data_IF_387940116043
#
_entry.id   IF_387940116043
#
_cell.length_a   1.000
_cell.length_b   1.000
_cell.length_c   1.000
_cell.angle_alpha   90.00
_cell.angle_beta   90.00
_cell.angle_gamma   90.00
#
_symmetry.space_group_name_H-M   'P 1'
#
loop_
_entity.id
_entity.type
_entity.pdbx_description
1 polymer ?
#
# COMPACT_ATOMS: atom_id res chain seq x y z
N UNK A 1 -21.68 4.02 20.79
CA UNK A 1 -20.54 4.09 19.22
C UNK A 1 -21.31 4.31 18.11
N UNK A 2 -21.11 5.89 17.61
CA UNK A 2 -21.80 6.49 16.93
C UNK A 2 -20.90 6.26 15.73
N UNK A 3 -21.99 5.33 14.62
CA UNK A 3 -21.33 5.16 13.00
C UNK A 3 -21.65 6.47 12.70
N UNK A 4 -20.08 7.27 12.80
CA UNK A 4 -19.76 8.42 11.58
C UNK A 4 -20.09 8.32 9.97
N UNK A 5 -20.53 8.87 9.27
CA UNK A 5 -21.08 9.18 7.99
C UNK A 5 -20.48 8.20 6.78
N UNK A 6 -21.73 8.02 6.17
CA UNK A 6 -21.78 7.25 4.97
C UNK A 6 -20.42 6.55 4.50
N UNK A 7 -19.74 5.59 5.03
CA UNK A 7 -18.91 4.88 4.69
C UNK A 7 -19.18 4.41 2.88
N UNK A 8 -17.99 5.01 1.86
CA UNK A 8 -17.95 4.36 0.88
C UNK A 8 -17.21 2.85 1.03
N UNK A 9 -17.98 1.79 0.60
CA UNK A 9 -18.10 0.64 0.08
C UNK A 9 -16.80 0.20 -0.77
N UNK A 10 -16.31 0.73 -1.52
CA UNK A 10 -15.58 0.54 -2.63
C UNK A 10 -14.33 0.85 -2.19
N UNK A 11 -14.04 1.65 -1.46
CA UNK A 11 -12.85 2.36 -0.96
C UNK A 11 -12.57 1.29 0.13
N UNK A 12 -13.63 1.24 1.08
CA UNK A 12 -13.35 -0.19 2.35
C UNK A 12 -12.49 -1.42 1.31
N UNK A 13 -13.29 -2.00 0.24
CA UNK A 13 -13.20 -3.08 -0.49
C UNK A 13 -11.43 -2.66 -1.43
N UNK A 14 -11.69 -1.73 -2.00
CA UNK A 14 -10.21 -1.36 -2.60
C UNK A 14 -9.06 -1.31 -1.29
N UNK A 15 -9.00 -0.92 -0.06
CA UNK A 15 -8.08 -1.17 0.88
C UNK A 15 -7.78 -2.08 1.28
N UNK A 16 -9.27 -3.40 1.52
CA UNK A 16 -8.71 -3.77 1.97
C UNK A 16 -7.79 -5.59 1.04
N UNK A 17 -8.45 -4.90 -0.29
CA UNK A 17 -7.61 -5.86 -1.81
C UNK A 17 -6.00 -5.22 -1.36
N UNK A 18 -5.66 -3.63 -1.67
CA UNK A 18 -4.59 -3.49 -1.25
C UNK A 18 -3.91 -3.96 -0.40
N UNK A 19 -4.18 -4.00 0.74
CA UNK A 19 -3.48 -4.69 2.09
C UNK A 19 -3.36 -6.09 1.65
N UNK A 20 -4.37 -7.04 1.00
CA UNK A 20 -3.92 -8.39 0.88
C UNK A 20 -2.59 -8.75 -0.19
N UNK A 21 -2.75 -8.02 -1.29
CA UNK A 21 -1.53 -7.74 -2.17
C UNK A 21 -0.02 -7.10 -1.60
N UNK A 22 -0.05 -6.47 -0.68
CA UNK A 22 0.81 -6.11 0.50
C UNK A 22 1.02 -7.43 1.33
N UNK A 23 0.56 -8.28 1.77
CA UNK A 23 0.83 -9.30 2.95
C UNK A 23 1.38 -10.59 1.98
N UNK A 24 0.43 -10.63 0.68
CA UNK A 24 0.87 -11.79 -0.17
C UNK A 24 2.32 -10.82 -1.06
N UNK A 25 2.59 -10.18 -1.08
CA UNK A 25 4.24 -9.78 -1.70
C UNK A 25 5.05 -9.73 -0.54
N UNK A 26 4.94 -9.77 0.59
CA UNK A 26 5.72 -10.04 2.19
C UNK A 26 5.69 -11.76 1.84
N UNK A 27 4.88 -12.29 1.59
CA UNK A 27 5.02 -14.02 1.89
C UNK A 27 5.91 -14.30 0.35
N UNK A 28 5.61 -13.78 -0.77
CA UNK A 28 6.19 -14.17 -1.53
C UNK A 28 7.49 -13.59 -1.78
N UNK A 29 7.98 -12.82 -1.20
CA UNK A 29 9.41 -12.18 -0.61
C UNK A 29 10.25 -13.53 0.43
N UNK A 30 9.21 -13.94 1.56
CA UNK A 30 9.99 -14.89 2.24
C UNK A 30 9.97 -15.75 1.72
N UNK A 31 9.28 -16.48 0.96
CA UNK A 31 9.73 -17.49 0.04
C UNK A 31 10.78 -17.78 -0.98
N UNK A 32 10.92 -16.46 -1.75
CA UNK A 32 11.76 -16.38 -2.77
C UNK A 32 13.44 -16.23 -1.80
N UNK A 33 13.59 -15.73 -0.87
CA UNK A 33 14.83 -16.17 -0.23
C UNK A 33 14.80 -17.70 0.29
N UNK A 34 13.64 -18.35 0.33
CA UNK A 34 14.40 -19.84 0.44
C UNK A 34 14.40 -20.33 -0.73
N UNK A 35 14.92 -19.72 -1.89
CA UNK A 35 14.83 -20.80 -3.36
C UNK A 35 13.78 -20.62 -4.01
N UNK A 36 12.43 -20.38 -3.78
CA UNK A 36 11.39 -20.78 -4.54
C UNK A 36 10.60 -19.84 -5.42
N UNK A 37 10.54 -19.98 -6.65
CA UNK A 37 10.31 -19.20 -7.94
C UNK A 37 8.78 -19.06 -7.53
N UNK A 38 8.20 -17.50 -7.01
CA UNK A 38 7.26 -17.00 -7.01
C UNK A 38 6.41 -16.09 -7.64
N UNK A 39 5.04 -17.19 -8.40
CA UNK A 39 4.56 -15.97 -10.03
C UNK A 39 4.01 -14.77 -9.84
N UNK A 40 3.46 -14.51 -8.13
CA UNK A 40 2.99 -13.13 -8.17
C UNK A 40 3.63 -12.50 -7.83
N UNK A 41 4.96 -12.11 -7.32
CA UNK A 41 5.77 -11.28 -6.48
C UNK A 41 6.17 -10.69 -7.87
N UNK A 42 6.45 -10.61 -9.04
CA UNK A 42 6.83 -9.86 -9.94
C UNK A 42 6.05 -8.86 -10.54
N UNK A 43 4.42 -9.64 -10.51
CA UNK A 43 3.13 -9.42 -10.51
C UNK A 43 2.75 -8.20 -9.76
N UNK A 44 3.04 -7.80 -8.30
CA UNK A 44 2.42 -7.60 -7.21
C UNK A 44 3.32 -6.23 -7.21
N UNK A 45 4.62 -6.33 -7.27
CA UNK A 45 6.01 -5.37 -7.20
C UNK A 45 5.49 -4.56 -8.07
N UNK A 46 4.65 -4.51 -9.29
CA UNK A 46 4.54 -3.63 -10.01
C UNK A 46 3.59 -2.21 -9.44
N UNK A 47 2.62 -2.70 -8.94
CA UNK A 47 1.13 -1.86 -8.28
C UNK A 47 0.75 -1.57 -7.18
N UNK A 48 1.08 -2.99 -6.44
CA UNK A 48 0.32 -2.87 -4.83
C UNK A 48 0.65 -1.83 -3.83
N UNK A 49 2.24 -1.15 -4.48
CA UNK A 49 2.68 -0.14 -3.24
C UNK A 49 2.22 1.37 -4.06
N UNK A 50 2.67 1.87 -5.03
CA UNK A 50 1.34 2.58 -6.09
C UNK A 50 0.20 2.67 -5.81
N UNK A 51 -0.57 1.65 -5.68
CA UNK A 51 -2.07 1.77 -5.47
C UNK A 51 -2.59 1.95 -3.85
N UNK A 52 -1.36 1.34 -2.82
CA UNK A 52 -2.00 1.58 -1.41
C UNK A 52 -1.81 3.05 -1.56
N UNK A 53 -0.47 3.93 -2.14
CA UNK A 53 0.01 5.03 -1.96
C UNK A 53 -1.23 6.30 -2.64
N UNK A 54 -1.49 5.74 -4.00
CA UNK A 54 -2.97 6.37 -4.22
C UNK A 54 -4.03 6.13 -3.25
N UNK A 55 -4.21 5.33 -2.80
CA UNK A 55 -5.40 5.27 -1.77
C UNK A 55 -5.19 5.88 -0.63
N UNK A 56 -4.04 6.30 -0.44
CA UNK A 56 -3.56 7.27 0.67
C UNK A 56 -3.59 8.63 0.42
N UNK A 57 -3.34 8.92 -0.70
CA UNK A 57 -4.01 10.41 -1.37
C UNK A 57 -4.98 10.62 -1.34
N UNK A 58 -6.06 9.64 -2.37
CA UNK A 58 -7.76 10.04 -2.34
C UNK A 58 -8.19 10.10 -1.05
N UNK A 59 -7.91 9.40 0.14
CA UNK A 59 -8.91 9.39 1.30
C UNK A 59 -8.27 11.18 2.04
N UNK A 60 -7.26 11.43 1.69
CA UNK A 60 -6.42 12.82 2.42
C UNK A 60 -7.13 14.11 1.60
N UNK A 61 -8.31 14.26 2.47
CA UNK A 61 -8.93 15.96 2.40
C UNK A 61 -7.75 17.09 2.46
N UNK A 62 -7.56 17.53 1.46
CA UNK A 62 -6.33 18.65 1.27
C UNK A 62 -6.81 20.22 1.94
N UNK A 63 -8.31 20.54 1.77
CA UNK A 63 -9.06 21.44 2.04
C UNK A 63 -8.89 21.33 4.17
N UNK A 64 -9.64 20.06 4.99
CA UNK A 64 -9.61 20.32 6.15
C UNK A 64 -8.14 19.67 6.58
N UNK A 65 -7.37 19.53 5.85
CA UNK A 65 -5.87 18.78 6.32
C UNK A 65 -5.21 19.27 7.60
N UNK A 66 -4.80 18.75 8.36
CA UNK A 66 -4.41 19.19 9.42
C UNK A 66 -2.49 18.18 9.65
N UNK A 67 -1.57 18.68 9.69
CA UNK A 67 -0.40 17.69 9.97
C UNK A 67 -0.89 16.81 11.18
N UNK A 68 -0.66 17.83 12.44
CA UNK A 68 -1.07 17.23 13.32
C UNK A 68 -1.82 15.98 13.78
N UNK A 69 -3.01 15.80 13.03
CA UNK A 69 -3.77 14.42 12.50
C UNK A 69 -3.33 13.21 12.10
N UNK A 70 -2.04 13.82 11.34
CA UNK A 70 -1.37 12.69 10.71
C UNK A 70 -0.04 12.48 11.44
N UNK A 71 0.29 13.33 11.93
CA UNK A 71 1.41 13.06 13.30
C UNK A 71 1.40 11.66 14.14
N UNK A 72 0.03 11.64 13.98
CA UNK A 72 -0.52 10.35 14.70
C UNK A 72 0.09 9.04 14.12
N UNK A 73 0.49 8.41 12.67
CA UNK A 73 0.87 7.50 12.19
C UNK A 73 2.81 7.64 12.53
N UNK A 74 2.79 8.25 13.50
CA UNK A 74 4.17 8.05 13.86
C UNK A 74 4.28 7.31 15.28
N UNK A 75 3.19 7.10 15.70
CA UNK A 75 3.14 6.48 17.22
C UNK A 75 2.76 4.90 16.66
N UNK A 76 2.06 4.45 15.87
CA UNK A 76 2.40 2.52 15.64
C UNK A 76 3.79 2.75 14.94
N UNK A 77 4.14 3.65 13.95
CA UNK A 77 6.07 3.37 13.91
C UNK A 77 7.03 3.47 14.89
N UNK A 78 6.66 4.07 16.07
CA UNK A 78 7.92 4.44 16.92
C UNK A 78 7.07 2.92 17.99
N UNK A 79 6.30 2.95 18.74
CA UNK A 79 5.28 1.35 19.17
C UNK A 79 5.97 0.74 18.57
N UNK A 80 5.64 0.11 17.43
CA UNK A 80 5.67 -1.32 17.11
C UNK A 80 7.58 -1.26 16.31
N UNK A 81 8.35 -0.40 15.99
CA UNK A 81 9.65 -0.19 15.75
C UNK A 81 10.10 -0.56 16.81
N UNK A 82 10.09 0.11 17.94
CA UNK A 82 10.86 0.02 19.40
C UNK A 82 10.79 -1.44 20.06
N UNK A 83 9.47 -2.23 19.58
CA UNK A 83 9.00 -4.18 19.67
C UNK A 83 10.14 -4.20 18.98
N UNK A 84 9.84 -4.36 17.28
CA UNK A 84 11.04 -4.91 16.66
C UNK A 84 12.27 -5.07 16.48
N UNK A 85 12.95 -3.59 17.23
CA UNK A 85 14.26 -3.43 17.68
C UNK A 85 14.71 -4.38 18.87
N UNK A 86 13.92 -4.38 19.89
CA UNK A 86 14.17 -5.25 21.13
C UNK A 86 13.75 -6.51 20.55
N UNK A 87 13.05 -7.05 19.16
CA UNK A 87 12.79 -8.66 19.30
C UNK A 87 14.18 -9.44 17.99
N UNK A 88 14.85 -8.17 17.71
CA UNK A 88 15.18 -8.50 16.69
C UNK A 88 17.12 -7.80 16.61
N UNK A 89 17.10 -7.46 17.75
CA UNK A 89 18.37 -6.90 18.37
C UNK A 89 19.06 -5.90 17.71
N UNK A 90 18.29 -4.82 16.30
CA UNK A 90 18.82 -4.13 15.81
C UNK A 90 18.85 -2.30 16.59
N UNK A 91 19.48 -1.57 15.91
CA UNK A 91 19.97 -0.50 16.44
C UNK A 91 19.09 0.61 16.02
N UNK A 92 18.55 1.90 16.52
CA UNK A 92 17.47 2.35 16.03
C UNK A 92 18.26 3.32 14.76
N UNK A 93 19.24 3.45 14.44
CA UNK A 93 19.60 3.62 13.02
C UNK A 93 19.51 2.88 11.99
N UNK A 94 19.60 1.34 12.64
CA UNK A 94 18.54 0.28 11.27
C UNK A 94 17.36 0.59 11.43
N UNK A 95 16.79 1.01 12.31
CA UNK A 95 15.34 0.90 12.26
C UNK A 95 14.78 1.95 11.39
N UNK A 96 15.46 2.96 11.22
CA UNK A 96 15.57 4.07 10.39
C UNK A 96 15.74 3.88 8.63
N UNK A 97 16.66 2.85 8.59
CA UNK A 97 16.98 2.86 7.15
C UNK A 97 15.63 1.67 6.48
N UNK A 98 15.29 1.88 5.27
CA UNK A 98 14.66 1.17 4.53
C UNK A 98 14.75 -0.19 4.49
N UNK A 99 16.11 -0.60 4.63
CA UNK A 99 16.38 -1.93 4.39
C UNK A 99 16.42 -2.86 5.84
N UNK A 100 15.75 -2.05 7.04
CA UNK A 100 15.23 -2.60 7.79
C UNK A 100 13.74 -3.51 7.92
N UNK A 101 13.86 -2.84 6.80
CA UNK A 101 12.12 -3.40 6.15
C UNK A 101 10.68 -3.33 6.96
N UNK A 102 11.17 -2.20 8.16
CA UNK A 102 9.88 -2.55 9.03
C UNK A 102 9.19 -1.00 9.38
N UNK A 103 8.04 -0.44 8.89
CA UNK A 103 7.22 0.62 8.99
C UNK A 103 7.80 1.95 7.83
N UNK A 104 8.92 1.46 6.82
CA UNK A 104 9.06 2.82 5.56
C UNK A 104 7.74 3.37 5.06
N UNK A 105 6.84 2.64 4.94
CA UNK A 105 5.79 3.12 4.33
C UNK A 105 4.87 4.14 5.29
N UNK A 106 4.74 3.98 6.53
CA UNK A 106 5.12 5.04 7.42
C UNK A 106 5.35 6.31 7.31
N UNK A 107 6.44 6.39 7.11
CA UNK A 107 8.28 6.89 7.33
C UNK A 107 7.67 8.00 5.97
N UNK A 108 7.45 7.22 4.76
CA UNK A 108 7.91 8.06 3.29
C UNK A 108 5.69 8.31 3.32
N UNK A 109 4.87 7.64 3.99
CA UNK A 109 3.33 8.61 3.97
C UNK A 109 3.41 9.64 5.13
N UNK A 110 4.25 10.06 6.15
CA UNK A 110 4.36 10.44 6.89
C UNK A 110 4.75 11.96 6.06
N UNK A 111 5.84 12.09 5.33
CA UNK A 111 6.96 12.83 4.89
C UNK A 111 5.74 13.48 3.68
N UNK A 112 4.88 12.63 2.74
CA UNK A 112 4.44 13.01 1.66
C UNK A 112 3.52 14.03 2.43
N UNK A 113 2.58 13.63 3.78
CA UNK A 113 1.99 14.45 4.10
C UNK A 113 2.41 15.89 5.25
N UNK A 114 3.63 15.98 5.17
CA UNK A 114 4.69 16.81 5.41
C UNK A 114 4.76 18.05 4.41
N UNK A 115 4.78 17.30 3.33
CA UNK A 115 5.19 18.24 1.88
C UNK A 115 3.65 19.01 1.21
N UNK A 116 2.87 18.03 1.36
CA UNK A 116 1.38 18.68 1.37
C UNK A 116 0.89 19.62 1.98
N UNK A 117 1.37 19.56 3.88
CA UNK A 117 1.58 20.54 4.72
C UNK A 117 2.17 22.02 4.10
N UNK A 118 3.37 21.57 3.47
CA UNK A 118 4.14 23.17 3.19
C UNK A 118 3.33 23.80 1.66
N UNK A 119 3.32 22.74 0.87
CA UNK A 119 2.55 23.46 -0.69
C UNK A 119 1.43 24.32 0.19
N UNK A 120 0.15 24.05 1.08
CA UNK A 120 -0.69 24.58 2.00
C UNK A 120 -0.28 25.85 2.29
N UNK A 121 0.94 25.91 3.27
CA UNK A 121 1.55 27.04 4.19
C UNK A 121 1.80 28.04 2.86
N UNK A 122 2.82 27.76 2.13
CA UNK A 122 3.26 28.38 0.65
C UNK A 122 2.07 29.34 0.09
N UNK A 123 0.70 29.06 0.43
CA UNK A 123 -0.54 29.61 -0.29
C UNK A 123 -0.41 28.89 -2.75
N UNK A 124 0.50 28.22 -2.93
CA UNK A 124 0.65 28.50 -4.19
C UNK A 124 -0.30 27.39 -5.01
N UNK A 125 -0.33 27.12 -5.95
CA UNK A 125 -1.39 26.58 -6.59
C UNK A 125 -1.02 25.31 -5.79
N UNK A 126 -1.74 24.16 -5.44
CA UNK A 126 -1.54 22.53 -5.54
C UNK A 126 -0.77 21.99 -5.85
N UNK A 127 -1.60 21.83 -7.79
CA UNK A 127 -0.47 21.30 -8.60
C UNK A 127 0.79 21.72 -8.86
N UNK A 128 0.76 22.78 -9.40
CA UNK A 128 2.31 23.30 -9.12
C UNK A 128 2.97 23.34 -7.56
N UNK A 129 2.92 23.05 -6.78
CA UNK A 129 3.35 22.61 -5.46
C UNK A 129 3.72 21.15 -5.45
N UNK A 130 2.95 20.48 -6.36
CA UNK A 130 2.73 18.96 -6.34
C UNK A 130 4.01 18.94 -7.56
N UNK A 131 3.97 19.65 -8.25
CA UNK A 131 5.32 19.20 -9.25
C UNK A 131 6.67 19.90 -8.99
N UNK A 132 6.86 20.92 -8.48
CA UNK A 132 8.02 21.59 -7.47
C UNK A 132 8.60 20.35 -6.74
N UNK A 133 7.69 19.80 -5.46
CA UNK A 133 8.06 18.69 -4.50
C UNK A 133 8.34 17.76 -5.39
N UNK A 134 8.49 17.08 -6.83
CA UNK A 134 8.50 16.45 -7.26
C UNK A 134 9.82 16.18 -8.01
N UNK A 135 10.03 17.36 -8.74
CA UNK A 135 11.15 17.98 -9.08
C UNK A 135 12.51 17.96 -7.60
N UNK A 136 12.15 17.97 -6.90
CA UNK A 136 12.76 18.40 -5.74
C UNK A 136 13.48 16.68 -5.59
N UNK A 137 12.24 16.34 -4.85
CA UNK A 137 12.46 14.77 -5.04
C UNK A 137 13.09 13.83 -6.21
N UNK A 138 13.27 13.93 -7.52
CA UNK A 138 14.03 13.98 -8.28
C UNK A 138 15.67 13.79 -8.25
N UNK A 139 15.30 15.35 -7.81
CA UNK A 139 16.87 15.84 -7.52
C UNK A 139 17.61 15.22 -6.31
N UNK A 140 16.99 14.83 -5.39
CA UNK A 140 17.74 14.12 -3.98
C UNK A 140 17.43 12.82 -4.62
N UNK A 141 16.83 11.80 -5.38
CA UNK A 141 16.86 10.73 -5.84
C UNK A 141 18.44 10.37 -6.66
N UNK A 142 18.81 11.90 -7.56
CA UNK A 142 19.54 11.24 -8.46
C UNK A 142 21.07 11.71 -7.15
N UNK A 143 20.81 13.16 -7.03
CA UNK A 143 22.06 13.09 -6.09
C UNK A 143 22.62 11.93 -4.59
N UNK A 144 21.27 11.75 -4.40
CA UNK A 144 21.50 10.69 -3.30
C UNK A 144 21.86 9.19 -3.74
N UNK A 145 21.16 8.77 -4.83
CA UNK A 145 20.78 7.70 -4.79
C UNK A 145 22.36 6.83 -4.26
N UNK A 146 21.61 5.55 -3.87
CA UNK A 146 22.82 4.85 -3.65
C UNK A 146 23.81 5.16 -2.02
N UNK A 147 23.65 6.01 -1.92
CA UNK A 147 24.42 6.56 -0.85
C UNK A 147 23.61 6.37 0.78
N UNK A 148 24.34 6.29 1.82
CA UNK A 148 23.79 5.90 3.40
C UNK A 148 22.79 6.88 3.47
N UNK A 149 22.40 8.41 3.05
CA UNK A 149 21.84 9.20 3.62
C UNK A 149 20.70 9.27 2.55
N UNK A 150 20.99 8.89 1.52
CA UNK A 150 19.62 8.25 0.38
C UNK A 150 19.04 7.34 0.78
N UNK A 151 19.51 6.07 1.68
CA UNK A 151 19.08 4.89 1.70
C UNK A 151 18.28 5.20 3.03
N UNK A 152 18.47 5.67 3.98
CA UNK A 152 18.25 6.73 5.70
C UNK A 152 16.82 7.48 5.39
N UNK A 153 16.88 8.13 4.17
CA UNK A 153 15.98 9.17 4.07
C UNK A 153 15.13 8.63 3.09
N UNK A 154 14.80 7.31 2.45
CA UNK A 154 14.24 6.69 1.59
C UNK A 154 13.52 7.47 0.20
N UNK A 155 14.98 8.22 -0.53
CA UNK A 155 14.60 8.89 -1.28
C UNK A 155 14.72 8.60 -2.52
N UNK A 156 14.31 7.39 -2.63
CA UNK A 156 13.97 6.51 -3.68
C UNK A 156 12.77 6.16 -3.82
N UNK A 157 12.29 5.52 -2.90
CA UNK A 157 10.72 5.49 -2.60
C UNK A 157 9.70 6.77 -2.88
N UNK A 158 10.28 7.80 -1.98
CA UNK A 158 9.89 8.59 -2.02
C UNK A 158 9.40 9.70 -3.26
N UNK A 159 10.26 9.44 -4.13
CA UNK A 159 10.75 9.83 -5.92
C UNK A 159 9.53 9.20 -6.53
N UNK A 160 9.47 7.38 -6.41
CA UNK A 160 8.32 6.43 -7.18
C UNK A 160 6.98 6.51 -6.30
N UNK A 161 6.70 7.34 -5.59
CA UNK A 161 5.60 6.83 -4.81
C UNK A 161 4.87 8.16 -4.40
N UNK A 162 5.63 9.53 -4.70
CA UNK A 162 4.86 10.52 -4.77
C UNK A 162 3.89 11.20 -5.48
N UNK A 163 4.16 10.64 -6.71
CA UNK A 163 3.45 10.77 -8.04
C UNK A 163 2.06 10.02 -7.78
N UNK A 164 2.14 8.89 -7.37
CA UNK A 164 0.80 7.96 -6.93
C UNK A 164 0.46 8.75 -5.46
N UNK A 165 0.93 9.25 -4.77
CA UNK A 165 -0.38 10.09 -3.93
C UNK A 165 -0.61 11.15 -4.07
N UNK A 166 -0.22 12.01 -4.93
CA UNK A 166 -0.81 13.30 -6.10
C UNK A 166 -1.70 12.79 -6.98
N UNK A 167 -1.64 11.64 -7.64
CA UNK A 167 -2.91 10.74 -8.60
C UNK A 167 -4.12 10.66 -7.47
N UNK A 168 -3.96 10.20 -6.59
CA UNK A 168 -4.59 9.70 -5.25
C UNK A 168 -5.64 10.92 -5.20
N UNK A 169 -5.10 12.35 -4.62
CA UNK A 169 -5.49 13.48 -4.27
C UNK A 169 -6.25 14.22 -6.09
N UNK A 170 -5.81 13.81 -6.95
CA UNK A 170 -6.39 14.06 -8.35
C UNK A 170 -7.44 13.41 -8.70
N UNK A 171 -7.47 12.37 -8.21
CA UNK A 171 -8.48 11.50 -8.57
C UNK A 171 -9.83 11.93 -7.55
N UNK A 172 -9.61 11.93 -6.16
CA UNK A 172 -10.74 12.79 -5.63
C UNK A 172 -11.33 14.21 -5.54
N UNK A 173 -10.64 14.89 -6.48
CA UNK A 173 -11.31 16.50 -6.98
C UNK A 173 -11.28 16.43 -8.25
N UNK A 174 -12.11 15.25 -8.88
CA UNK A 174 -12.83 14.97 -10.40
C UNK A 174 -12.30 14.36 -11.45
N UNK A 175 -11.10 13.89 -10.77
CA UNK A 175 -10.63 13.13 -12.11
C UNK A 175 -11.11 11.71 -12.28
N UNK A 176 -11.63 11.18 -10.75
CA UNK A 176 -12.34 10.11 -10.86
C UNK A 176 -13.65 10.21 -11.32
N UNK A 177 -14.70 11.57 -11.39
CA UNK A 177 -15.60 11.70 -11.63
C UNK A 177 -15.73 11.71 -13.26
N UNK A 178 -14.56 12.39 -13.80
CA UNK A 178 -14.34 12.26 -15.37
C UNK A 178 -14.41 10.67 -15.47
N UNK A 179 -13.06 10.14 -15.09
CA UNK A 179 -13.24 9.04 -15.58
C UNK A 179 -14.80 7.66 -15.39
N UNK A 180 -15.30 8.21 -14.56
CA UNK A 180 -16.65 7.36 -14.63
C UNK A 180 -17.96 7.56 -15.93
N UNK A 181 -17.37 9.03 -16.47
CA UNK A 181 -18.06 9.34 -17.52
C UNK A 181 -17.54 9.11 -18.60
N UNK A 182 -16.49 8.60 -19.17
CA UNK A 182 -15.60 8.04 -19.98
C UNK A 182 -15.13 6.55 -20.04
N UNK A 183 -15.96 5.69 -18.76
CA UNK A 183 -15.21 4.70 -18.00
C UNK A 183 -14.73 3.67 -19.51
N UNK A 184 -15.33 3.42 -20.97
CA UNK A 184 -15.09 2.67 -21.95
C UNK A 184 -14.01 2.90 -22.31
N UNK A 185 -13.84 4.22 -22.56
CA UNK A 185 -12.35 4.99 -23.71
C UNK A 185 -11.08 5.20 -22.64
N UNK A 186 -11.65 5.28 -21.28
CA UNK A 186 -10.39 5.28 -20.34
C UNK A 186 -9.81 4.13 -20.16
N UNK A 187 -10.81 2.75 -19.99
CA UNK A 187 -10.48 1.50 -19.88
C UNK A 187 -9.74 0.69 -21.21
N UNK A 188 -10.15 0.92 -22.62
CA UNK A 188 -9.13 0.87 -23.22
C UNK A 188 -8.05 1.47 -23.79
N UNK A 189 -8.16 2.56 -23.61
CA UNK A 189 -6.61 3.50 -23.05
C UNK A 189 -5.89 2.61 -22.34
N UNK A 190 -6.07 2.56 -21.19
CA UNK A 190 -5.17 2.19 -19.87
C UNK A 190 -4.76 0.61 -20.52
N UNK A 191 -5.82 -0.13 -20.35
CA UNK A 191 -5.01 -1.18 -20.80
C UNK A 191 -4.34 -1.45 -22.24
N UNK A 192 -4.77 -0.57 -23.27
CA UNK A 192 -3.41 -0.65 -24.27
C UNK A 192 -2.48 -0.09 -24.09
N UNK A 193 -2.17 1.26 -23.10
CA UNK A 193 -0.89 1.22 -22.78
C UNK A 193 -0.17 0.54 -22.09
N UNK A 194 -0.74 -0.57 -21.09
CA UNK A 194 -0.37 -1.45 -20.33
C UNK A 194 0.50 -2.69 -21.46
N UNK A 195 -0.56 -3.08 -22.43
CA UNK A 195 -0.22 -4.27 -23.10
C UNK A 195 1.03 -3.71 -24.23
N UNK A 196 0.98 -2.33 -24.60
CA UNK A 196 2.36 -1.72 -25.31
C UNK A 196 3.79 -1.78 -24.30
N UNK A 197 3.37 -1.05 -23.08
CA UNK A 197 4.54 -1.30 -22.51
C UNK A 197 5.28 -2.55 -22.33
N UNK A 198 4.18 -3.82 -21.47
CA UNK A 198 4.79 -5.47 -21.34
C UNK A 198 5.65 -5.95 -22.80
N UNK A 199 4.54 -5.57 -23.75
CA UNK A 199 5.21 -6.13 -25.38
C UNK A 199 6.05 -5.47 -25.63
N UNK A 200 6.95 -3.96 -25.30
CA UNK A 200 8.09 -3.59 -25.63
C UNK A 200 9.15 -3.85 -23.98
N UNK A 201 8.50 -4.22 -23.06
CA UNK A 201 9.54 -4.72 -21.93
C UNK A 201 9.91 -6.11 -22.57
N UNK A 202 9.32 -7.51 -22.84
CA UNK A 202 9.30 -8.48 -23.33
C UNK A 202 10.28 -8.40 -24.78
N UNK A 203 10.17 -7.83 -25.41
CA UNK A 203 10.36 -7.57 -27.04
C UNK A 203 12.08 -7.05 -26.95
N UNK A 204 12.24 -6.30 -25.90
CA UNK A 204 13.79 -5.37 -25.60
C UNK A 204 14.68 -6.05 -24.79
N UNK A 205 13.60 -6.63 -23.72
CA UNK A 205 14.59 -7.05 -23.37
C UNK A 205 14.79 -6.48 -21.69
N UNK A 206 13.76 -5.25 -21.39
CA UNK A 206 14.08 -4.04 -20.09
C UNK A 206 14.33 -4.86 -19.09
N UNK A 207 15.23 -4.79 -18.58
CA UNK A 207 15.77 -5.27 -17.19
C UNK A 207 15.85 -4.11 -16.48
N UNK A 208 16.75 -4.06 -14.63
CA UNK A 208 17.42 -3.61 -14.10
C UNK A 208 16.43 -1.57 -13.35
N UNK A 209 16.94 -1.06 -13.60
CA UNK A 209 16.34 0.30 -13.28
C UNK A 209 14.99 0.89 -14.27
N UNK A 210 15.49 0.66 -15.42
CA UNK A 210 14.51 1.21 -16.61
C UNK A 210 13.06 -0.15 -16.62
N UNK A 211 13.30 -1.41 -16.03
CA UNK A 211 12.20 -1.85 -16.30
C UNK A 211 11.06 -1.71 -14.56
N UNK A 212 11.89 -0.76 -13.69
CA UNK A 212 11.01 -0.10 -12.57
C UNK A 212 10.17 1.19 -13.06
N UNK A 213 11.20 2.22 -13.85
CA UNK A 213 10.39 3.05 -14.59
C UNK A 213 8.88 2.74 -15.14
N UNK A 214 9.48 1.37 -16.41
CA UNK A 214 8.17 1.11 -17.01
C UNK A 214 7.31 0.20 -16.05
N UNK A 215 7.33 -0.11 -14.58
CA UNK A 215 6.46 -0.31 -14.27
C UNK A 215 5.55 0.86 -13.61
N UNK A 216 6.46 1.56 -13.19
CA UNK A 216 5.85 2.83 -12.52
C UNK A 216 4.97 3.58 -13.72
N UNK A 217 5.28 3.66 -14.50
CA UNK A 217 4.48 3.49 -15.89
C UNK A 217 3.20 3.57 -16.06
N UNK A 218 3.21 1.70 -16.29
CA UNK A 218 2.37 0.96 -16.44
C UNK A 218 1.19 1.18 -14.58
N UNK A 219 1.83 1.32 -13.86
CA UNK A 219 1.03 1.71 -12.27
C UNK A 219 0.47 3.00 -12.45
N UNK A 220 0.40 4.16 -13.26
CA UNK A 220 -0.26 5.14 -13.70
C UNK A 220 -1.93 4.85 -14.19
N UNK A 221 -1.74 3.77 -14.98
CA UNK A 221 -3.15 3.40 -15.50
C UNK A 221 -3.61 2.38 -14.85
N UNK A 222 -2.80 1.24 -14.29
CA UNK A 222 -3.49 0.46 -13.41
C UNK A 222 -4.16 0.84 -12.09
N UNK A 223 -4.04 1.92 -11.65
CA UNK A 223 -3.95 2.44 -10.71
C UNK A 223 -5.85 3.01 -10.30
N UNK A 224 -6.14 4.00 -11.60
CA UNK A 224 -6.96 4.25 -12.11
C UNK A 224 -8.34 2.88 -12.04
N UNK A 225 -7.61 2.32 -13.25
CA UNK A 225 -8.64 0.91 -13.66
C UNK A 225 -9.13 0.50 -12.40
N UNK A 226 -7.97 0.08 -11.04
CA UNK A 226 -8.40 -0.39 -9.64
C UNK A 226 -9.81 -0.21 -9.34
N UNK A 227 -9.65 1.76 -9.29
CA UNK A 227 -10.77 2.52 -8.65
C UNK A 227 -12.04 2.17 -9.24
N UNK A 228 -12.01 2.12 -10.49
CA UNK A 228 -13.33 1.91 -11.68
C UNK A 228 -13.55 0.33 -10.94
N UNK A 229 -13.06 -0.59 -11.26
CA UNK A 229 -13.06 -1.93 -11.01
C UNK A 229 -14.33 -2.11 -9.86
N UNK A 230 -13.19 -1.49 -8.50
CA UNK A 230 -14.24 -1.36 -7.29
C UNK A 230 -15.56 -0.86 -7.16
N UNK A 231 -15.44 0.05 -8.35
CA UNK A 231 -16.44 1.16 -8.13
C UNK A 231 -17.81 0.47 -8.94
N UNK A 232 -17.54 -0.26 -9.99
CA UNK A 232 -18.37 -1.37 -10.48
C UNK A 232 -18.90 -2.21 -9.89
N UNK A 233 -17.74 -3.19 -8.78
CA UNK A 233 -18.09 -3.80 -8.40
C UNK A 233 -18.88 -3.86 -7.18
N UNK A 234 -18.67 -2.63 -6.39
CA UNK A 234 -19.71 -1.60 -5.65
C UNK A 234 -21.42 -1.99 -5.74
N UNK A 235 -21.16 -1.46 -7.37
CA UNK A 235 -23.18 -1.33 -8.08
C UNK A 235 -23.00 -2.94 -8.31
N UNK A 236 -22.24 -3.71 -8.14
CA UNK A 236 -22.74 -5.16 -8.40
C UNK A 236 -23.04 -6.01 -7.43
N UNK A 237 -22.40 -5.48 -6.10
CA UNK A 237 -22.72 -6.03 -5.02
C UNK A 237 -24.51 -5.70 -4.52
N UNK A 238 -24.58 -4.49 -4.92
CA UNK A 238 -26.08 -4.03 -4.33
C UNK A 238 -27.11 -4.89 -4.45
N UNK A 239 -27.74 -5.60 -5.57
CA UNK A 239 -28.68 -6.31 -6.74
C UNK A 239 -29.09 -7.01 -6.31
N UNK A 240 -28.67 -8.21 -4.89
CA UNK A 240 -28.72 -8.94 -3.80
C UNK A 240 -28.54 -9.27 -2.94
N UNK A 241 -29.71 -9.81 -1.89
CA UNK A 241 -29.53 -9.80 -0.43
C UNK A 241 -29.20 -11.34 -0.41
N UNK A 242 -27.99 -12.13 -0.84
CA UNK A 242 -27.36 -13.39 -0.40
C UNK A 242 -26.69 -13.30 0.86
N UNK A 243 -26.74 -14.41 1.78
CA UNK A 243 -25.99 -14.05 3.16
C UNK A 243 -24.62 -14.38 2.64
N UNK A 244 -23.88 -15.17 1.60
CA UNK A 244 -22.83 -14.93 0.99
C UNK A 244 -22.43 -13.69 1.21
N UNK A 245 -23.03 -12.81 0.18
CA UNK A 245 -23.07 -11.58 -0.42
C UNK A 245 -22.93 -10.31 0.80
N UNK A 246 -23.33 -10.61 2.12
CA UNK A 246 -23.70 -10.26 3.31
C UNK A 246 -21.91 -10.32 4.01
N UNK A 247 -21.83 -11.71 4.87
CA UNK A 247 -20.62 -12.26 4.88
C UNK A 247 -19.04 -11.50 4.23
N UNK A 248 -19.05 -11.57 2.52
CA UNK A 248 -18.12 -10.96 1.91
C UNK A 248 -18.19 -9.46 2.38
N UNK A 249 -19.25 -8.68 2.32
CA UNK A 249 -19.00 -6.85 3.05
C UNK A 249 -18.74 -6.95 3.78
N UNK A 250 -18.93 -8.09 5.26
CA UNK A 250 -18.38 -7.85 6.35
C UNK A 250 -17.11 -7.69 6.51
N UNK A 251 -16.30 -9.24 5.99
CA UNK A 251 -14.98 -9.54 5.64
C UNK A 251 -14.32 -8.29 5.58
N UNK A 252 -14.40 -8.10 4.10
CA UNK A 252 -13.92 -6.70 3.21
C UNK A 252 -13.74 -5.59 3.65
N UNK A 253 -14.99 -5.18 4.78
CA UNK A 253 -14.80 -4.07 5.41
C UNK A 253 -14.03 -4.37 7.24
N UNK A 254 -14.03 -5.45 7.38
CA UNK A 254 -13.10 -5.52 8.53
C UNK A 254 -11.93 -5.47 8.37
N UNK A 255 -11.79 -5.99 7.25
CA UNK A 255 -9.90 -5.74 6.46
C UNK A 255 -9.92 -3.92 6.34
N UNK A 256 -10.48 -3.96 5.28
CA UNK A 256 -10.60 -2.42 4.79
C UNK A 256 -10.53 -1.33 6.05
N UNK A 257 -11.08 -1.59 7.18
CA UNK A 257 -10.93 -0.43 8.51
C UNK A 257 -9.53 -0.89 9.33
N UNK A 258 -9.12 -1.55 9.36
CA UNK A 258 -7.92 -2.22 10.09
C UNK A 258 -6.60 -2.25 9.16
N UNK A 259 -6.64 -1.75 7.92
CA UNK A 259 -4.95 -1.79 7.41
C UNK A 259 -3.85 -1.27 7.79
N UNK A 260 -4.09 -0.38 8.60
CA UNK A 260 -2.95 0.26 9.37
C UNK A 260 -2.38 -1.01 10.38
N UNK A 261 -3.22 -1.09 11.33
CA UNK A 261 -3.23 -2.18 12.60
C UNK A 261 -2.55 -3.47 11.87
N UNK A 262 -2.92 -4.06 10.53
CA UNK A 262 -2.69 -4.89 9.79
C UNK A 262 -1.86 -4.95 9.42
N UNK A 263 -0.80 -3.40 8.61
CA UNK A 263 0.01 -3.28 8.00
C UNK A 263 1.47 -3.29 9.18
N UNK A 264 1.34 -3.04 10.71
CA UNK A 264 1.65 -2.98 11.29
C UNK A 264 2.64 -4.46 12.43
N UNK A 265 1.19 -5.04 12.28
CA UNK A 265 1.57 -6.72 13.01
C UNK A 265 1.55 -7.97 12.30
N UNK A 266 1.73 -7.15 10.67
CA UNK A 266 2.12 -8.82 10.07
C UNK A 266 3.23 -8.85 9.90
N UNK A 267 4.58 -7.73 10.01
CA UNK A 267 6.00 -8.32 10.51
C UNK A 267 6.23 -9.47 11.77
N UNK A 268 5.04 -9.19 12.88
CA UNK A 268 5.38 -10.36 13.71
C UNK A 268 4.77 -11.48 13.48
N UNK A 269 3.43 -11.50 12.83
CA UNK A 269 2.68 -13.19 12.42
C UNK A 269 3.60 -13.64 11.71
N UNK A 270 4.08 -13.07 10.80
CA UNK A 270 5.27 -13.41 9.94
C UNK A 270 6.30 -14.50 10.67
N UNK A 271 6.96 -13.74 11.79
CA UNK A 271 8.22 -14.76 12.40
C UNK A 271 7.29 -16.07 13.15
N UNK A 272 5.77 -15.60 13.70
CA UNK A 272 4.91 -16.93 14.78
C UNK A 272 4.96 -17.66 13.31
N UNK A 273 4.70 -17.16 12.35
CA UNK A 273 3.88 -18.32 11.13
C UNK A 273 5.42 -19.33 10.78
N UNK A 274 6.64 -18.62 10.68
CA UNK A 274 7.60 -18.91 9.96
C UNK A 274 8.23 -20.41 11.44
N UNK A 275 8.03 -19.75 12.36
CA UNK A 275 8.79 -20.38 13.33
C UNK A 275 7.68 -21.80 13.83
N UNK A 276 6.29 -21.52 13.32
CA UNK A 276 5.03 -23.06 13.58
C UNK A 276 5.63 -23.65 12.24
N UNK A 277 5.66 -23.50 10.94
CA UNK A 277 5.88 -23.71 9.64
C UNK A 277 7.20 -24.66 9.47
N UNK A 278 8.06 -24.41 10.65
CA UNK A 278 9.35 -24.67 10.02
C UNK A 278 9.72 -26.37 10.04
N UNK A 279 8.83 -27.36 9.76
CA UNK A 279 9.24 -28.57 9.23
C UNK A 279 8.52 -29.21 8.43
N UNK A 280 7.45 -28.94 8.55
CA UNK A 280 5.88 -29.43 7.50
C UNK A 280 5.10 -28.76 6.40
N UNK A 281 4.78 -27.47 6.91
CA UNK A 281 3.94 -26.98 5.82
C UNK A 281 4.53 -26.30 4.87
N UNK A 282 5.61 -26.08 5.02
CA UNK A 282 6.98 -25.24 3.91
C UNK A 282 6.67 -26.23 2.99
N UNK A 283 6.59 -27.40 2.37
CA UNK A 283 7.10 -28.33 1.36
C UNK A 283 5.87 -28.35 0.91
N UNK A 284 4.38 -28.39 1.48
CA UNK A 284 3.50 -28.72 1.16
C UNK A 284 2.55 -27.25 0.24
N UNK A 285 3.15 -26.13 1.14
CA UNK A 285 2.66 -24.60 0.37
C UNK A 285 3.79 -24.53 -0.84
N UNK A 286 5.15 -24.61 -0.81
CA UNK A 286 5.91 -24.65 -2.14
C UNK A 286 5.33 -25.13 -3.17
N UNK A 287 4.53 -25.79 -3.07
CA UNK A 287 4.47 -27.01 -4.51
C UNK A 287 2.92 -26.58 -5.04
N UNK A 288 2.31 -25.70 -4.11
CA UNK A 288 1.44 -25.43 -4.17
C UNK A 288 0.79 -23.44 -4.35
N UNK A 289 1.94 -22.63 -4.38
CA UNK A 289 1.93 -21.51 -4.47
C UNK A 289 0.75 -20.60 -4.86
N UNK A 290 0.46 -20.57 -6.06
CA UNK A 290 -0.43 -20.14 -6.11
C UNK A 290 -1.41 -19.72 -5.94
N UNK A 291 -2.57 -20.98 -4.95
CA UNK A 291 -3.02 -21.45 -4.28
C UNK A 291 -3.19 -21.04 -3.04
N UNK A 292 -2.04 -21.05 -2.25
CA UNK A 292 -1.26 -21.13 -0.87
C UNK A 292 -1.02 -19.55 -0.53
N UNK A 293 -0.81 -18.60 -1.73
CA UNK A 293 -0.24 -17.72 -1.02
C UNK A 293 -1.65 -16.27 -0.66
N UNK A 294 -2.67 -16.64 -1.80
CA UNK A 294 -3.92 -15.51 -1.52
C UNK A 294 -4.97 -16.59 -0.09
N UNK A 295 -4.47 -17.67 0.12
CA UNK A 295 -5.60 -18.00 1.33
C UNK A 295 -4.29 -17.95 2.81
N UNK A 296 -3.15 -17.79 2.68
CA UNK A 296 -1.97 -17.59 3.66
C UNK A 296 -2.21 -15.87 4.15
N UNK A 297 -1.94 -15.48 2.99
CA UNK A 297 -1.91 -13.71 3.23
C UNK A 297 -3.52 -13.22 4.21
N UNK A 298 -4.56 -14.19 3.45
CA UNK A 298 -6.20 -13.59 3.89
C UNK A 298 -6.51 -14.43 5.49
N UNK A 299 -5.89 -15.36 6.19
CA UNK A 299 -5.56 -15.63 7.06
C UNK A 299 -4.88 -14.82 8.27
N UNK A 300 -3.43 -14.46 7.44
CA UNK A 300 -2.94 -13.09 8.42
C UNK A 300 -3.63 -11.90 8.57
N UNK A 301 -4.45 -11.51 7.57
CA UNK A 301 -5.40 -10.69 7.62
C UNK A 301 -6.49 -10.73 8.58
N UNK A 302 -6.47 -11.34 8.57
CA UNK A 302 -7.63 -12.19 9.81
C UNK A 302 -6.94 -12.04 11.15
N UNK A 303 -6.13 -13.05 11.39
CA UNK A 303 -5.04 -12.74 12.58
C UNK A 303 -4.72 -11.40 13.18
N UNK A 304 -4.02 -10.94 12.19
CA UNK A 304 -4.11 -9.22 12.93
C UNK A 304 -5.06 -8.64 13.17
N UNK A 305 -6.35 -9.05 12.62
CA UNK A 305 -7.59 -8.38 13.23
C UNK A 305 -7.99 -8.76 14.31
N UNK A 306 -7.55 -10.07 14.07
CA UNK A 306 -8.02 -10.86 15.76
C UNK A 306 -7.16 -10.15 16.91
N UNK A 307 -5.95 -10.58 16.60
CA UNK A 307 -5.06 -9.37 17.51
C UNK A 307 -5.09 -7.89 17.88
N UNK A 308 -5.80 -7.23 16.87
CA UNK A 308 -6.21 -5.49 16.85
C UNK A 308 -7.50 -5.59 18.23
N UNK A 309 -8.28 -6.36 18.12
CA UNK A 309 -9.54 -6.61 18.84
C UNK A 309 -9.10 -6.80 20.23
N UNK A 310 -8.33 -7.81 20.33
CA UNK A 310 -7.59 -7.61 21.49
C UNK A 310 -6.90 -6.82 22.63
N UNK A 311 -5.91 -6.03 21.53
CA UNK A 311 -5.51 -4.88 21.94
C UNK A 311 -6.36 -3.83 22.34
N UNK A 312 -7.62 -3.57 21.28
CA UNK A 312 -8.60 -2.95 22.03
C UNK A 312 -9.44 -3.05 23.09
N UNK A 313 -9.57 -4.29 22.85
CA UNK A 313 -10.57 -4.87 24.71
C UNK A 313 -9.60 -4.67 25.62
N UNK A 314 -8.24 -4.52 25.72
CA UNK A 314 -7.31 -4.31 26.75
C UNK A 314 -7.17 -2.54 26.74
N UNK A 315 -8.08 -1.97 25.88
CA UNK A 315 -7.75 -0.50 26.26
C UNK A 315 -6.31 0.35 25.30
N UNK A 316 -5.45 -0.36 25.00
CA UNK A 316 -4.46 -0.53 24.02
C UNK A 316 -4.53 0.56 22.82
N UNK A 317 -5.64 0.59 22.49
CA UNK A 317 -5.69 1.02 20.89
C UNK A 317 -4.98 2.87 20.85
N UNK A 318 -4.44 3.48 21.76
CA UNK A 318 -3.73 4.63 21.53
C UNK A 318 -2.50 3.91 20.74
N UNK A 319 -1.81 2.50 21.13
CA UNK A 319 -0.65 2.42 20.26
C UNK A 319 -0.65 2.64 18.74
N UNK A 320 -1.97 2.28 18.44
CA UNK A 320 -2.39 2.31 16.56
C UNK A 320 -2.42 3.93 16.35
N UNK A 321 -2.44 5.30 17.10
CA UNK A 321 -2.68 5.94 16.98
C UNK A 321 -4.32 6.52 17.17
N UNK A 322 -5.08 6.08 17.84
CA UNK A 322 -6.71 5.96 17.59
C UNK A 322 -6.67 6.96 18.95
#
# INVERSE_FOLDING_TARGET
MSMPTTRIFYLDALKAFAMLLVVMGHIDYLWSNHGVATIYLPILLVFHMPLFMALSGYVTNVEKFKLAKRAKLLIPFFVFGFVFMAINHVTFLELIRPEAKFGWFLYVLFAFCFFLALIRASKQNLYGGMVIVEIVLMGLHFCLHRTTLGTTLSTDHMFQLWPFFCLGIILRRGLFSYILKNKLQISLIGVSVILIICGAKCILGITGTLDIYCNDLMSLFIVPLFFLLFHELQHWMKDRNSKVKSFVKRSVQLIGVNTLQIYVLQYFSFRLFDYLSNNTLSQFTLNNEWLMSPVIALAHCYFCVLVTILINKLKLGFVFGR
#
